data_IF_134653575951
#
_entry.id   IF_134653575951
#
_cell.length_a   1.000
_cell.length_b   1.000
_cell.length_c   1.000
_cell.angle_alpha   90.00
_cell.angle_beta   90.00
_cell.angle_gamma   90.00
#
_symmetry.space_group_name_H-M   'P 1'
#
loop_
_entity.id
_entity.type
_entity.pdbx_description
1 polymer ?
#
# COMPACT_ATOMS: atom_id res chain seq x y z
N UNK A 1 -0.71 52.78 27.93
CA UNK A 1 -0.85 52.15 29.35
C UNK A 1 -2.03 51.71 29.25
N UNK A 2 -1.76 49.92 29.64
CA UNK A 2 -2.76 49.34 29.93
C UNK A 2 -2.99 47.62 28.93
N UNK A 3 -1.91 46.93 29.40
CA UNK A 3 -2.10 45.13 28.99
C UNK A 3 -3.38 45.10 30.06
N UNK A 4 -3.72 44.08 29.15
CA UNK A 4 -4.68 43.72 29.99
C UNK A 4 -4.41 41.58 29.33
N UNK A 5 -3.39 40.99 30.34
CA UNK A 5 -3.45 39.59 30.16
C UNK A 5 -4.13 38.72 30.90
N UNK A 6 -5.34 37.91 29.89
CA UNK A 6 -6.10 36.79 30.03
C UNK A 6 -5.17 35.41 30.62
N UNK A 7 -5.31 34.54 31.68
CA UNK A 7 -4.00 34.25 32.39
C UNK A 7 -4.79 32.55 31.48
N UNK A 8 -3.92 31.70 31.19
CA UNK A 8 -4.04 30.36 31.03
C UNK A 8 -3.85 29.23 31.75
N UNK A 9 -4.74 29.56 33.20
CA UNK A 9 -4.30 28.54 34.13
C UNK A 9 -5.27 27.53 33.67
N UNK A 10 -5.97 27.28 32.56
CA UNK A 10 -7.04 26.07 32.57
C UNK A 10 -6.26 25.15 31.69
N UNK A 11 -5.23 24.98 31.04
CA UNK A 11 -4.36 24.84 30.26
C UNK A 11 -3.45 23.67 31.31
N UNK A 12 -3.20 24.26 32.35
CA UNK A 12 -1.27 23.66 33.13
C UNK A 12 -2.77 22.43 34.01
N UNK A 13 -3.99 22.40 34.01
CA UNK A 13 -5.30 21.58 34.48
C UNK A 13 -5.46 19.76 33.59
N UNK A 14 -5.18 20.39 32.46
CA UNK A 14 -5.56 19.03 31.41
C UNK A 14 -4.14 19.08 31.22
N UNK A 15 -3.20 19.07 31.14
CA UNK A 15 -1.88 18.48 31.18
C UNK A 15 -1.69 17.28 32.31
N UNK A 16 -1.95 17.55 33.31
CA UNK A 16 -1.65 17.42 34.44
C UNK A 16 -2.32 15.60 34.78
N UNK A 17 -4.09 16.04 34.05
CA UNK A 17 -4.55 14.65 34.14
C UNK A 17 -4.27 13.77 33.06
N UNK A 18 -4.19 14.25 31.94
CA UNK A 18 -3.49 13.35 31.06
C UNK A 18 -1.99 12.41 31.41
N UNK A 19 -0.98 12.78 32.34
CA UNK A 19 0.30 12.24 32.69
C UNK A 19 -0.34 11.45 33.70
N UNK A 20 -1.42 11.56 34.47
CA UNK A 20 -1.91 10.12 35.26
C UNK A 20 -2.43 9.09 34.95
N UNK A 21 -2.60 8.64 33.46
CA UNK A 21 -3.29 7.83 33.20
C UNK A 21 -2.65 7.11 32.52
N UNK A 22 -1.09 7.58 32.31
CA UNK A 22 0.08 6.80 31.00
C UNK A 22 0.64 5.94 32.03
N UNK A 23 0.97 6.42 33.63
CA UNK A 23 1.57 5.56 34.64
C UNK A 23 0.86 5.19 35.19
N UNK A 24 -0.39 4.61 35.22
CA UNK A 24 -1.00 4.08 36.45
C UNK A 24 -1.89 2.78 36.43
N UNK A 25 -1.96 2.56 34.61
CA UNK A 25 -2.79 1.32 34.61
C UNK A 25 -2.71 0.34 33.13
N UNK A 26 -1.55 0.04 33.14
CA UNK A 26 -1.94 -1.08 31.85
C UNK A 26 0.03 -2.02 32.19
N UNK A 27 0.71 -2.38 32.87
CA UNK A 27 1.21 -3.78 32.97
C UNK A 27 0.52 -4.60 33.48
N UNK A 28 0.08 -5.29 32.75
CA UNK A 28 0.36 -6.63 33.11
C UNK A 28 -0.85 -7.30 32.16
N UNK A 29 -0.83 -8.36 31.51
CA UNK A 29 -1.68 -9.23 30.49
C UNK A 29 -0.71 -10.23 30.05
N UNK A 30 -0.38 -11.39 30.33
CA UNK A 30 -0.03 -12.64 29.41
C UNK A 30 1.86 -12.70 29.53
N UNK A 31 2.40 -13.55 30.54
CA UNK A 31 3.38 -14.76 30.12
C UNK A 31 1.94 -15.99 30.08
N UNK A 32 2.92 -17.30 28.73
CA UNK A 32 2.13 -17.78 28.77
C UNK A 32 3.59 -18.34 28.11
N UNK A 33 3.54 -19.66 28.38
CA UNK A 33 4.11 -20.78 27.86
C UNK A 33 3.76 -22.16 27.10
N UNK A 34 4.55 -22.46 26.07
CA UNK A 34 5.28 -24.01 26.45
C UNK A 34 6.17 -24.39 25.43
N UNK A 35 6.95 -25.22 26.00
CA UNK A 35 8.01 -25.85 25.25
C UNK A 35 7.55 -26.82 24.21
N UNK A 36 8.27 -27.26 22.76
CA UNK A 36 8.50 -28.68 22.26
C UNK A 36 9.78 -28.56 21.27
N UNK A 37 10.48 -28.40 21.73
CA UNK A 37 11.42 -28.76 20.58
C UNK A 37 12.11 -30.41 20.20
N UNK A 38 11.57 -30.49 19.30
CA UNK A 38 11.77 -32.25 18.30
C UNK A 38 12.92 -32.36 17.72
N UNK A 39 13.92 -32.87 17.92
CA UNK A 39 15.72 -32.35 16.83
C UNK A 39 15.66 -33.88 15.96
N UNK A 40 15.55 -34.30 14.88
CA UNK A 40 15.97 -35.20 14.15
C UNK A 40 16.12 -35.34 13.04
N UNK A 41 17.13 -35.27 11.56
CA UNK A 41 17.92 -34.50 11.23
C UNK A 41 18.50 -34.15 9.70
N UNK A 42 19.39 -33.62 9.59
CA UNK A 42 19.83 -32.97 8.34
C UNK A 42 19.78 -33.89 7.39
N UNK A 43 19.39 -32.90 6.08
CA UNK A 43 19.33 -33.22 4.53
C UNK A 43 19.62 -32.14 3.59
N UNK A 44 20.74 -31.69 3.23
CA UNK A 44 20.89 -30.95 1.80
C UNK A 44 19.94 -29.52 1.36
N UNK A 45 20.55 -28.76 1.67
CA UNK A 45 20.49 -27.47 1.40
C UNK A 45 20.10 -27.21 -0.68
N UNK A 46 19.17 -26.45 -0.25
CA UNK A 46 18.68 -25.84 -1.69
C UNK A 46 18.42 -24.09 -1.40
N UNK A 47 19.10 -23.34 -2.09
CA UNK A 47 18.39 -21.99 -1.64
C UNK A 47 16.80 -21.72 -2.54
N UNK A 48 16.41 -21.53 -1.19
CA UNK A 48 14.54 -20.98 -1.76
C UNK A 48 14.66 -19.63 -1.25
N UNK A 49 13.87 -18.93 -2.17
CA UNK A 49 13.51 -17.57 -2.01
C UNK A 49 12.60 -17.36 -0.72
N UNK A 50 13.13 -16.36 0.18
CA UNK A 50 12.28 -15.39 0.69
C UNK A 50 11.01 -15.22 0.25
N UNK A 51 10.05 -16.24 0.89
CA UNK A 51 8.53 -15.96 0.41
C UNK A 51 8.10 -14.56 1.80
N UNK A 52 8.10 -13.25 1.03
CA UNK A 52 7.57 -12.70 2.29
C UNK A 52 5.82 -11.99 1.69
N UNK A 53 4.74 -12.32 2.25
CA UNK A 53 3.65 -12.03 2.50
C UNK A 53 2.33 -12.79 2.70
N UNK A 54 1.80 -12.04 4.07
CA UNK A 54 0.24 -12.47 4.17
C UNK A 54 -0.55 -12.45 3.04
N UNK A 55 -1.15 -13.69 3.10
CA UNK A 55 -1.98 -14.51 1.83
C UNK A 55 -3.13 -13.39 2.25
N UNK A 56 -3.03 -11.67 1.74
CA UNK A 56 -4.74 -11.51 1.29
C UNK A 56 -5.74 -12.28 0.76
N UNK A 57 -6.47 -12.70 1.60
CA UNK A 57 -7.54 -13.64 0.71
C UNK A 57 -8.32 -12.53 -0.44
N UNK A 58 -7.96 -13.27 -1.02
CA UNK A 58 -8.21 -12.88 -2.76
C UNK A 58 -9.53 -13.38 -3.40
N UNK A 59 -10.31 -12.90 -3.02
CA UNK A 59 -11.86 -12.54 -3.88
C UNK A 59 -11.79 -11.66 -4.10
N UNK A 60 -11.16 -11.00 -5.70
CA UNK A 60 -11.51 -9.95 -6.48
C UNK A 60 -12.83 -9.72 -6.74
N UNK A 61 -13.33 -8.24 -6.59
CA UNK A 61 -14.41 -7.07 -7.02
C UNK A 61 -14.93 -7.84 -8.05
N UNK A 62 -14.08 -7.53 -9.13
CA UNK A 62 -14.42 -7.91 -10.36
C UNK A 62 -12.73 -8.46 -11.31
N UNK A 63 -12.93 -9.04 -12.56
CA UNK A 63 -12.19 -10.10 -13.07
C UNK A 63 -11.32 -9.24 -14.29
N UNK A 64 -10.12 -9.49 -14.30
CA UNK A 64 -9.88 -8.65 -15.23
C UNK A 64 -9.74 -9.21 -16.67
N UNK A 65 -9.78 -8.83 -18.03
CA UNK A 65 -9.35 -9.19 -19.20
C UNK A 65 -8.10 -9.86 -18.98
N UNK A 66 -7.81 -11.11 -19.19
CA UNK A 66 -6.41 -11.23 -19.15
C UNK A 66 -5.68 -11.60 -20.67
N UNK A 67 -6.83 -11.40 -21.62
CA UNK A 67 -6.32 -10.92 -23.02
C UNK A 67 -5.60 -10.37 -23.27
N UNK A 68 -6.57 -9.07 -23.58
CA UNK A 68 -5.90 -7.71 -23.07
C UNK A 68 -4.73 -7.28 -22.38
N UNK A 69 -4.71 -8.02 -21.04
CA UNK A 69 -3.61 -8.25 -20.34
C UNK A 69 -2.56 -8.44 -21.31
N UNK A 70 -2.29 -9.57 -21.52
CA UNK A 70 -1.44 -10.73 -22.25
C UNK A 70 -0.66 -9.79 -23.54
N UNK A 71 -2.05 -9.10 -24.08
CA UNK A 71 -1.33 -8.41 -25.23
C UNK A 71 -0.96 -7.29 -25.29
N UNK A 72 -0.71 -6.38 -24.20
CA UNK A 72 -0.24 -5.30 -23.67
C UNK A 72 1.11 -5.36 -22.94
N UNK A 73 0.80 -6.08 -21.55
CA UNK A 73 1.76 -6.10 -20.68
C UNK A 73 2.45 -7.66 -20.45
N UNK A 74 3.73 -7.20 -19.44
CA UNK A 74 4.47 -8.36 -18.88
C UNK A 74 3.85 -8.94 -18.03
N UNK A 75 4.38 -7.49 -16.94
CA UNK A 75 4.03 -7.28 -15.63
C UNK A 75 3.34 -6.28 -15.25
N UNK A 76 2.35 -6.18 -13.87
CA UNK A 76 2.45 -5.06 -13.00
C UNK A 76 1.80 -5.44 -11.74
N UNK A 77 2.74 -4.40 -11.20
CA UNK A 77 2.75 -4.68 -9.32
C UNK A 77 2.88 -3.37 -9.07
N UNK A 78 2.50 -3.42 -7.67
CA UNK A 78 2.62 -2.50 -6.53
C UNK A 78 3.94 -2.56 -5.83
N UNK A 79 4.53 -1.50 -5.49
CA UNK A 79 5.70 -0.97 -5.23
C UNK A 79 5.59 0.26 -3.89
N UNK A 80 6.84 0.41 -3.08
CA UNK A 80 6.51 1.54 -1.99
C UNK A 80 8.03 2.17 -2.30
N UNK A 81 8.02 3.50 -2.26
CA UNK A 81 9.47 4.00 -2.06
C UNK A 81 9.22 4.31 -0.73
N UNK A 82 10.51 3.94 0.22
CA UNK A 82 10.78 4.65 1.19
C UNK A 82 10.32 5.90 2.04
N UNK A 83 9.93 6.53 2.82
CA UNK A 83 9.74 7.45 3.37
C UNK A 83 11.21 8.58 3.75
N UNK A 84 11.21 9.61 2.89
CA UNK A 84 12.75 10.28 2.97
C UNK A 84 13.13 10.25 1.50
N UNK A 85 13.18 9.42 0.70
CA UNK A 85 13.82 8.73 -0.77
C UNK A 85 13.28 9.68 -1.28
N UNK A 86 14.23 10.36 -2.06
CA UNK A 86 14.05 10.66 -3.76
C UNK A 86 13.74 9.74 -4.36
N UNK A 87 12.89 9.88 -5.60
CA UNK A 87 12.21 9.14 -6.73
C UNK A 87 13.43 8.40 -7.15
N UNK A 88 13.71 6.84 -7.46
CA UNK A 88 14.48 6.36 -8.53
C UNK A 88 14.16 5.01 -8.69
N UNK A 89 13.03 4.74 -9.97
CA UNK A 89 12.98 3.63 -10.20
C UNK A 89 13.45 2.55 -10.41
N UNK A 90 14.60 2.49 -9.43
CA UNK A 90 15.54 1.24 -9.15
C UNK A 90 15.57 1.06 -7.85
N UNK A 91 14.92 1.73 -6.88
CA UNK A 91 14.86 2.08 -5.39
C UNK A 91 13.39 2.06 -5.29
N UNK A 92 12.44 1.11 -5.65
CA UNK A 92 11.14 1.23 -5.70
C UNK A 92 11.00 -0.07 -4.61
N UNK A 93 10.40 -0.27 -3.66
CA UNK A 93 10.25 -1.82 -3.40
C UNK A 93 8.59 -2.67 -2.93
N UNK A 94 8.96 -3.47 -4.02
CA UNK A 94 7.84 -4.27 -4.55
C UNK A 94 7.07 -4.50 -2.90
N UNK A 95 5.59 -4.31 -3.15
CA UNK A 95 4.55 -4.48 -1.88
C UNK A 95 3.38 -4.64 -2.05
N UNK A 96 2.47 -4.98 -1.06
CA UNK A 96 0.97 -4.86 -1.00
C UNK A 96 0.46 -4.13 0.09
N UNK A 97 1.69 -4.07 0.95
CA UNK A 97 1.49 -3.70 2.36
C UNK A 97 1.81 -2.36 2.47
N UNK A 98 1.58 -0.89 2.86
CA UNK A 98 1.49 0.02 2.85
C UNK A 98 1.05 0.48 4.17
N UNK A 99 2.12 1.53 4.90
CA UNK A 99 1.76 2.42 6.33
C UNK A 99 1.90 3.92 5.49
N UNK A 100 1.07 4.66 6.69
CA UNK A 100 0.77 5.96 7.09
C UNK A 100 2.54 6.91 6.40
N UNK A 101 2.63 7.64 5.43
CA UNK A 101 3.50 8.48 4.29
C UNK A 101 4.54 7.94 3.80
N UNK A 102 4.45 6.55 3.34
CA UNK A 102 4.73 5.65 2.60
C UNK A 102 3.97 6.46 0.58
N UNK A 103 5.15 6.20 -0.02
CA UNK A 103 4.73 6.70 -1.54
C UNK A 103 3.95 5.05 -2.02
N UNK A 104 2.89 5.26 -3.01
CA UNK A 104 2.04 4.86 -3.47
C UNK A 104 2.71 3.88 -4.98
N UNK A 105 3.60 3.37 -5.38
CA UNK A 105 4.14 3.38 -6.56
C UNK A 105 3.18 1.96 -7.25
N UNK A 106 3.46 2.12 -8.49
CA UNK A 106 3.19 0.98 -10.01
C UNK A 106 3.95 0.95 -10.60
N UNK A 107 4.73 -0.26 -11.00
CA UNK A 107 5.58 -0.32 -11.91
C UNK A 107 5.13 -1.61 -13.05
N UNK A 108 4.90 -1.42 -14.50
CA UNK A 108 4.23 -1.49 -15.53
C UNK A 108 5.53 -1.99 -16.77
N UNK A 109 5.01 -3.40 -16.96
CA UNK A 109 6.47 -3.92 -18.48
C UNK A 109 5.29 -3.97 -18.94
N UNK A 110 5.24 -3.37 -20.17
CA UNK A 110 4.97 -3.19 -21.13
C UNK A 110 5.00 -3.54 -22.28
N UNK A 111 4.56 -4.30 -23.20
CA UNK A 111 5.50 -5.55 -24.90
C UNK A 111 5.17 -4.36 -25.62
N UNK A 112 3.57 -4.09 -25.78
CA UNK A 112 3.53 -2.67 -27.11
C UNK A 112 3.49 -1.83 -26.49
N UNK A 113 3.42 -0.67 -27.49
CA UNK A 113 3.14 0.87 -27.13
C UNK A 113 1.77 0.79 -26.69
N UNK A 114 1.43 1.76 -25.46
CA UNK A 114 -0.05 1.88 -24.96
C UNK A 114 -0.24 3.41 -25.56
N UNK A 115 -1.44 4.06 -26.09
CA UNK A 115 -1.35 4.82 -26.96
C UNK A 115 -1.59 6.12 -25.68
N UNK A 116 -1.25 7.63 -25.83
CA UNK A 116 -1.87 8.76 -24.85
C UNK A 116 -3.08 8.60 -24.49
N UNK A 117 -3.52 9.00 -23.13
CA UNK A 117 -5.10 9.14 -22.72
C UNK A 117 -6.08 7.51 -22.81
N UNK A 118 -5.15 6.33 -22.64
CA UNK A 118 -6.00 5.13 -23.05
C UNK A 118 -5.58 4.84 -21.40
N UNK A 119 -4.95 4.57 -20.93
CA UNK A 119 -4.60 4.28 -19.50
C UNK A 119 -5.05 4.65 -18.45
N UNK A 120 -5.59 4.29 -17.40
CA UNK A 120 -6.31 4.88 -16.56
C UNK A 120 -6.43 3.85 -15.09
N UNK A 121 -6.48 4.47 -13.36
CA UNK A 121 -6.58 3.65 -12.75
C UNK A 121 -7.56 4.22 -11.48
N UNK A 122 -7.92 3.60 -10.64
CA UNK A 122 -9.26 3.72 -9.51
C UNK A 122 -8.54 3.07 -8.67
N UNK A 123 -8.85 2.86 -7.14
CA UNK A 123 -8.79 2.78 -5.91
C UNK A 123 -10.36 2.20 -5.82
N UNK A 124 -10.23 0.83 -5.09
CA UNK A 124 -11.45 0.38 -4.91
C UNK A 124 -11.38 0.04 -3.36
N UNK A 125 -12.35 0.61 -2.64
CA UNK A 125 -12.63 0.04 -0.84
C UNK A 125 -13.42 -1.32 -0.82
N UNK A 126 -12.55 -2.60 -0.63
CA UNK A 126 -13.31 -3.61 -0.08
C UNK A 126 -14.02 -3.99 0.57
N UNK A 127 -13.75 -3.19 1.97
CA UNK A 127 -14.88 -3.15 2.97
C UNK A 127 -15.96 -2.07 2.98
N UNK A 128 -15.95 -1.12 2.52
CA UNK A 128 -17.04 -0.05 1.48
C UNK A 128 -17.56 -0.80 0.65
N UNK A 129 -17.02 -1.25 -0.33
CA UNK A 129 -17.90 -1.86 -1.69
C UNK A 129 -18.00 -0.60 -2.30
N UNK A 130 -17.07 0.40 -2.15
CA UNK A 130 -17.02 1.45 -3.13
C UNK A 130 -16.10 2.55 -3.88
N UNK A 131 -15.87 3.14 -4.63
CA UNK A 131 -14.49 3.95 -5.12
C UNK A 131 -13.85 4.53 -4.30
N UNK A 132 -12.74 4.95 -3.30
CA UNK A 132 -12.33 5.41 -2.73
C UNK A 132 -11.38 6.62 -3.64
N UNK A 133 -10.93 6.26 -4.58
CA UNK A 133 -10.44 7.23 -6.07
C UNK A 133 -11.38 6.41 -7.18
N UNK A 134 -12.21 7.80 -7.50
CA UNK A 134 -12.97 6.66 -9.26
C UNK A 134 -11.64 6.78 -10.05
N UNK A 135 -11.82 6.05 -11.57
CA UNK A 135 -11.06 6.03 -12.64
C UNK A 135 -10.50 7.36 -13.00
N UNK A 136 -9.59 7.40 -13.19
CA UNK A 136 -9.07 8.46 -13.90
C UNK A 136 -7.55 8.55 -14.17
N UNK A 137 -6.88 9.98 -14.04
CA UNK A 137 -5.46 9.91 -14.06
C UNK A 137 -5.49 9.16 -15.30
N UNK A 138 -5.24 9.87 -17.01
CA UNK A 138 -4.66 9.74 -17.56
C UNK A 138 -3.41 9.57 -18.22
N UNK A 139 -2.75 8.90 -18.43
CA UNK A 139 -1.23 9.02 -19.06
C UNK A 139 -1.49 10.22 -20.56
N UNK A 140 -0.96 11.36 -20.59
CA UNK A 140 -0.84 12.55 -21.73
C UNK A 140 -0.04 11.81 -22.27
N UNK A 141 1.00 10.84 -22.47
CA UNK A 141 1.85 10.85 -23.30
C UNK A 141 1.65 9.25 -23.87
N UNK A 142 1.80 8.71 -24.85
CA UNK A 142 2.01 7.52 -25.58
C UNK A 142 3.50 7.13 -24.44
N UNK A 143 3.39 5.43 -24.26
CA UNK A 143 4.34 4.61 -23.50
C UNK A 143 4.67 3.52 -24.49
N UNK A 144 5.70 3.73 -24.98
CA UNK A 144 6.48 3.04 -25.15
C UNK A 144 6.88 1.30 -24.62
N UNK A 145 7.04 0.61 -25.42
CA UNK A 145 7.44 -1.05 -24.71
C UNK A 145 8.83 -0.86 -23.49
N UNK A 146 8.85 -1.28 -22.72
CA UNK A 146 9.68 -1.56 -21.67
C UNK A 146 8.78 -1.17 -20.04
N UNK A 147 9.79 -1.16 -19.20
CA UNK A 147 9.06 -0.52 -17.70
C UNK A 147 8.82 1.02 -17.83
N UNK A 148 8.38 1.45 -17.06
CA UNK A 148 7.62 2.65 -16.44
C UNK A 148 7.08 2.37 -14.57
N UNK A 149 7.32 3.40 -14.16
CA UNK A 149 6.89 3.31 -12.71
C UNK A 149 6.24 4.72 -12.50
N UNK A 150 5.73 4.84 -11.89
CA UNK A 150 4.97 6.21 -11.28
C UNK A 150 4.45 5.82 -10.00
N UNK A 151 4.65 7.31 -9.35
CA UNK A 151 4.73 6.97 -7.92
C UNK A 151 3.34 8.00 -7.21
N UNK A 152 2.79 7.76 -6.75
CA UNK A 152 1.56 8.55 -5.83
C UNK A 152 1.53 8.67 -4.70
N UNK A 153 1.02 9.99 -3.99
CA UNK A 153 0.09 9.90 -2.31
C UNK A 153 -0.47 8.48 -2.39
N UNK A 154 0.18 7.56 -1.23
CA UNK A 154 -0.96 6.97 -0.29
C UNK A 154 -2.32 7.26 -0.11
N UNK A 155 -3.23 6.63 -0.16
CA UNK A 155 -4.69 7.07 -0.17
C UNK A 155 -4.65 7.09 2.08
N UNK A 156 -5.19 8.33 2.29
CA UNK A 156 -4.99 8.50 3.90
C UNK A 156 -5.88 6.72 4.85
N UNK A 157 -7.02 6.58 4.21
CA UNK A 157 -7.68 5.71 4.75
C UNK A 157 -7.12 4.06 5.11
N UNK A 158 -6.94 3.89 6.43
CA UNK A 158 -6.14 2.37 6.42
C UNK A 158 -7.55 1.56 5.94
N UNK A 159 -7.09 -0.03 5.38
CA UNK A 159 -7.95 -0.81 4.99
C UNK A 159 -7.49 -1.88 4.30
N UNK A 160 -8.71 -2.58 3.19
CA UNK A 160 -8.25 -3.45 2.39
C UNK A 160 -8.67 -2.53 1.28
N UNK A 161 -7.98 -2.31 -0.43
CA UNK A 161 -8.24 -1.56 -1.29
C UNK A 161 -7.89 -2.77 -2.28
N UNK A 162 -8.48 -2.13 -3.80
CA UNK A 162 -7.71 -2.58 -4.94
C UNK A 162 -7.19 -1.63 -5.54
N UNK A 163 -6.30 -1.44 -6.26
CA UNK A 163 -6.13 -0.94 -7.24
C UNK A 163 -6.05 -1.25 -9.00
N UNK A 164 -6.86 -0.86 -9.48
CA UNK A 164 -7.73 -1.16 -10.84
C UNK A 164 -6.62 -0.69 -11.94
N UNK A 165 -6.89 -1.10 -13.38
CA UNK A 165 -6.04 -0.61 -14.16
C UNK A 165 -6.63 -0.62 -15.32
N UNK A 166 -6.92 -0.07 -16.13
CA UNK A 166 -7.77 0.36 -17.62
C UNK A 166 -7.19 0.76 -18.40
N UNK A 167 -7.27 -0.44 -19.48
CA UNK A 167 -6.75 0.43 -21.19
C UNK A 167 -8.19 0.72 -22.01
N UNK A 168 -8.29 1.87 -22.38
CA UNK A 168 -9.72 2.05 -22.82
C UNK A 168 -10.64 1.66 -21.97
N UNK A 169 -11.00 1.87 -20.88
CA UNK A 169 -12.42 1.21 -20.07
C UNK A 169 -12.08 -0.28 -19.76
N UNK A 170 -11.10 -1.08 -20.57
CA UNK A 170 -11.41 -2.19 -20.37
C UNK A 170 -10.32 -2.62 -19.26
N UNK A 171 -11.21 -3.28 -17.99
CA UNK A 171 -9.88 -3.71 -16.95
C UNK A 171 -8.76 -4.65 -16.98
N UNK A 172 -7.60 -4.60 -17.29
CA UNK A 172 -6.35 -5.43 -17.24
C UNK A 172 -5.83 -5.66 -16.51
N UNK A 173 -6.28 -4.63 -15.06
CA UNK A 173 -5.53 -5.32 -13.85
C UNK A 173 -5.85 -5.13 -12.71
N UNK A 174 -5.99 -6.19 -11.12
CA UNK A 174 -6.89 -5.85 -10.32
C UNK A 174 -5.35 -6.26 -9.55
N UNK A 175 -4.92 -5.28 -8.04
CA UNK A 175 -3.83 -5.39 -7.43
C UNK A 175 -4.22 -4.82 -6.28
N UNK A 176 -4.64 -6.00 -5.23
CA UNK A 176 -4.96 -6.28 -3.84
C UNK A 176 -3.67 -5.71 -3.07
N UNK A 177 -3.88 -4.50 -2.32
CA UNK A 177 -3.15 -3.94 -1.28
C UNK A 177 -4.04 -3.65 0.33
N UNK A 178 -2.86 -3.83 1.31
CA UNK A 178 -3.62 -3.10 2.32
C UNK A 178 -3.00 -1.74 2.61
N UNK A 179 -3.28 -0.70 3.55
CA UNK A 179 -3.12 0.19 4.48
C UNK A 179 -3.16 -0.22 6.03
N UNK A 180 -2.04 -0.13 6.64
CA UNK A 180 -2.17 -0.08 7.84
C UNK A 180 -1.73 0.86 8.56
#
# INVERSE_FOLDING_TARGET
MGKNNKSNKGLYIIIVVLVLIIVGGGLWFFFGKDKSIKIVPKGTQTPNSQSIGSEIDTTLSEQPNQEKFKEYFTSIYLAKLPIGSKFDPRNIIKTKVFTAGEQFCTSINMKKQVPAETLSSAIYDVGLKEDAQPQGGTFSQAMGPGNSTGCQSLIEATGKFEFKIYLNDILVSVLPFEVK
#
